data_IF_454302854894
#
_entry.id   IF_454302854894
#
_cell.length_a   1.000
_cell.length_b   1.000
_cell.length_c   1.000
_cell.angle_alpha   90.00
_cell.angle_beta   90.00
_cell.angle_gamma   90.00
#
_symmetry.space_group_name_H-M   'P 1'
#
loop_
_entity.id
_entity.type
_entity.pdbx_description
1 polymer ?
#
# COMPACT_ATOMS: atom_id res chain seq x y z
N UNK A 1 3.31 -50.34 68.04
CA UNK A 1 2.78 -51.20 66.57
C UNK A 1 2.34 -50.07 65.56
N UNK A 2 3.90 -49.29 64.73
CA UNK A 2 3.79 -48.10 64.55
C UNK A 2 3.72 -48.67 62.73
N UNK A 3 2.62 -47.77 62.32
CA UNK A 3 2.36 -47.84 60.59
C UNK A 3 3.13 -46.76 60.13
N UNK A 4 3.75 -46.52 58.84
CA UNK A 4 4.93 -45.69 58.34
C UNK A 4 4.18 -44.82 57.55
N UNK A 5 3.87 -43.65 57.78
CA UNK A 5 2.93 -42.81 56.93
C UNK A 5 3.84 -42.39 54.96
N UNK A 6 2.84 -42.75 54.43
CA UNK A 6 3.07 -42.29 52.61
C UNK A 6 2.99 -41.27 52.60
N UNK A 7 4.23 -40.89 51.93
CA UNK A 7 4.77 -39.47 51.81
C UNK A 7 4.42 -38.99 50.28
N UNK A 8 2.71 -38.52 49.48
CA UNK A 8 2.42 -38.12 48.36
C UNK A 8 3.42 -37.13 47.95
N UNK A 9 3.87 -37.30 46.84
CA UNK A 9 5.17 -36.16 45.90
C UNK A 9 4.24 -35.89 45.29
N UNK A 10 3.73 -34.29 45.25
CA UNK A 10 2.74 -34.11 44.02
C UNK A 10 3.77 -33.61 42.58
N UNK A 11 3.85 -34.29 41.71
CA UNK A 11 4.52 -33.58 40.36
C UNK A 11 3.85 -32.43 40.08
N UNK A 12 4.39 -31.62 39.68
CA UNK A 12 3.89 -29.73 39.42
C UNK A 12 4.52 -30.55 37.83
N UNK A 13 3.53 -30.40 37.20
CA UNK A 13 3.38 -30.28 35.77
C UNK A 13 3.62 -28.77 35.22
N UNK A 14 4.50 -28.66 34.90
CA UNK A 14 4.66 -26.83 34.59
C UNK A 14 4.32 -26.96 32.90
N UNK A 15 3.74 -27.04 32.58
CA UNK A 15 2.74 -26.64 30.60
C UNK A 15 3.66 -25.32 30.61
N UNK A 16 4.52 -25.53 29.91
CA UNK A 16 5.15 -24.50 28.70
C UNK A 16 4.16 -24.17 27.67
N UNK A 17 3.38 -23.33 27.95
CA UNK A 17 2.37 -22.70 27.08
C UNK A 17 3.23 -21.64 25.73
N UNK A 18 3.42 -22.54 24.75
CA UNK A 18 3.68 -21.72 23.41
C UNK A 18 3.10 -21.23 23.08
N UNK A 19 3.25 -19.75 23.21
CA UNK A 19 2.88 -18.65 22.83
C UNK A 19 2.56 -18.37 21.60
N UNK A 20 1.65 -18.67 20.59
CA UNK A 20 1.79 -18.76 19.00
C UNK A 20 1.92 -16.82 18.79
N UNK A 21 3.08 -16.94 17.53
CA UNK A 21 2.72 -15.40 17.49
C UNK A 21 1.12 -15.25 16.69
N UNK A 22 1.08 -14.00 17.55
CA UNK A 22 -0.27 -12.98 17.10
C UNK A 22 0.05 -12.44 15.46
N UNK A 23 -0.27 -12.93 15.04
CA UNK A 23 -0.35 -12.77 13.26
C UNK A 23 -1.64 -11.70 13.42
N UNK A 24 -1.11 -10.94 12.48
CA UNK A 24 -1.89 -9.59 12.50
C UNK A 24 -3.27 -10.20 11.88
N UNK A 25 -4.78 -10.43 11.83
CA UNK A 25 -5.70 -11.06 11.88
C UNK A 25 -6.48 -10.18 10.88
N UNK A 26 -6.01 -9.23 10.24
CA UNK A 26 -6.51 -8.60 9.13
C UNK A 26 -6.27 -8.31 7.85
N UNK A 27 -5.14 -9.49 7.65
CA UNK A 27 -4.56 -9.42 6.37
C UNK A 27 -5.12 -10.40 5.43
N UNK A 28 -5.81 -11.47 6.10
CA UNK A 28 -6.48 -12.51 5.84
C UNK A 28 -8.14 -12.51 5.43
N UNK A 29 -8.93 -11.64 5.52
CA UNK A 29 -9.82 -11.48 5.29
C UNK A 29 -10.59 -11.24 4.00
N UNK A 30 -9.48 -10.88 2.77
CA UNK A 30 -9.94 -10.80 1.37
C UNK A 30 -9.62 -10.91 0.07
N UNK A 31 -8.35 -11.55 0.63
CA UNK A 31 -7.38 -12.50 -0.50
C UNK A 31 -6.81 -11.72 -1.16
N UNK A 32 -6.46 -10.33 -0.68
CA UNK A 32 -5.67 -8.81 -0.93
C UNK A 32 -4.46 -8.72 -0.27
N UNK A 33 -3.40 -8.89 -0.61
CA UNK A 33 -2.22 -8.20 -0.07
C UNK A 33 -1.15 -7.14 -0.38
N UNK A 34 -0.74 -6.22 0.94
CA UNK A 34 0.00 -5.28 0.28
C UNK A 34 0.92 -5.90 0.02
N UNK A 35 1.89 -5.51 -1.42
CA UNK A 35 3.14 -6.18 -1.67
C UNK A 35 4.20 -4.58 -0.76
N UNK A 36 4.48 -4.93 0.28
CA UNK A 36 5.62 -3.79 0.38
C UNK A 36 6.73 -3.54 0.03
N UNK A 37 7.41 -4.80 -0.33
CA UNK A 37 9.03 -4.99 -1.00
C UNK A 37 8.67 -4.03 -2.38
N UNK A 38 7.64 -4.57 -3.26
CA UNK A 38 7.01 -3.55 -4.48
C UNK A 38 7.09 -1.89 -4.01
N UNK A 39 5.98 -1.43 -2.81
CA UNK A 39 5.97 -0.39 -2.72
C UNK A 39 7.13 0.46 -2.33
N UNK A 40 8.49 -0.55 -1.75
CA UNK A 40 9.94 0.18 -1.90
C UNK A 40 10.63 0.03 -3.05
N UNK A 41 10.78 -0.78 -3.59
CA UNK A 41 11.09 -1.07 -4.76
C UNK A 41 10.35 0.66 -5.91
N UNK A 42 9.85 0.54 -6.38
CA UNK A 42 8.69 1.63 -6.64
C UNK A 42 9.53 3.21 -6.07
N UNK A 43 9.70 3.35 -5.01
CA UNK A 43 10.32 4.35 -4.54
C UNK A 43 11.42 4.76 -4.52
N UNK A 44 12.07 3.67 -4.74
CA UNK A 44 13.73 3.29 -5.29
C UNK A 44 13.49 4.25 -6.50
N UNK A 45 13.07 3.49 -7.24
CA UNK A 45 12.88 3.77 -8.92
C UNK A 45 12.75 4.89 -9.12
N UNK A 46 11.40 5.33 -8.62
CA UNK A 46 11.12 7.01 -8.44
C UNK A 46 11.88 8.18 -8.33
N UNK A 47 12.51 8.10 -7.11
CA UNK A 47 13.73 9.16 -6.67
C UNK A 47 14.99 8.97 -7.79
N UNK A 48 15.42 7.68 -8.01
CA UNK A 48 16.04 7.37 -9.14
C UNK A 48 16.25 8.25 -10.51
N UNK A 49 14.88 7.95 -11.09
CA UNK A 49 14.50 8.78 -12.38
C UNK A 49 14.32 10.34 -11.76
N UNK A 50 13.46 10.94 -11.12
CA UNK A 50 13.89 12.01 -10.19
C UNK A 50 14.96 12.58 -10.11
N UNK A 51 15.88 12.11 -9.82
CA UNK A 51 17.63 12.87 -9.54
C UNK A 51 18.07 12.91 -10.80
N UNK A 52 18.13 12.03 -11.62
CA UNK A 52 18.31 11.90 -13.45
C UNK A 52 17.86 13.10 -13.90
N UNK A 53 16.93 13.69 -13.24
CA UNK A 53 16.48 14.96 -14.56
C UNK A 53 16.35 15.98 -13.37
N UNK A 54 17.21 16.35 -12.27
CA UNK A 54 17.41 17.02 -11.15
C UNK A 54 16.66 17.77 -10.00
N UNK A 55 16.20 16.85 -10.34
CA UNK A 55 14.46 16.88 -9.46
C UNK A 55 14.73 16.26 -7.63
N UNK A 56 14.53 17.46 -6.74
CA UNK A 56 14.45 16.58 -4.97
C UNK A 56 13.43 15.50 -5.05
N UNK A 57 14.09 14.77 -4.33
CA UNK A 57 13.68 13.04 -4.07
C UNK A 57 12.61 13.38 -3.26
N UNK A 58 11.61 12.28 -3.63
CA UNK A 58 10.17 12.72 -2.78
C UNK A 58 10.06 11.30 -1.65
N UNK A 59 9.35 12.33 -0.56
CA UNK A 59 9.84 11.15 0.86
C UNK A 59 8.28 10.95 1.22
N UNK A 60 8.46 9.20 1.62
CA UNK A 60 7.10 8.59 2.45
C UNK A 60 5.95 9.59 3.34
N UNK A 61 4.86 10.07 2.78
CA UNK A 61 4.59 10.26 3.67
C UNK A 61 2.70 9.17 3.77
N UNK A 62 2.58 8.62 5.18
CA UNK A 62 1.84 8.14 5.45
C UNK A 62 0.34 7.90 5.31
N UNK A 63 0.14 9.37 5.39
CA UNK A 63 -1.61 9.47 5.04
C UNK A 63 -1.77 9.23 3.73
N UNK A 64 -0.82 9.90 2.40
CA UNK A 64 -1.01 9.63 1.38
C UNK A 64 -0.83 8.04 0.86
N UNK A 65 0.00 7.25 1.52
CA UNK A 65 0.13 6.14 1.70
C UNK A 65 -1.01 5.09 1.71
N UNK A 66 -1.59 5.60 2.85
CA UNK A 66 -3.18 4.81 3.45
C UNK A 66 -4.12 5.19 1.99
N UNK A 67 -3.85 6.34 1.76
CA UNK A 67 -5.12 6.55 1.05
C UNK A 67 -4.95 6.56 -0.51
N UNK A 68 -3.80 5.84 -0.92
CA UNK A 68 -3.05 4.86 -2.06
C UNK A 68 -3.50 3.21 -1.58
N UNK A 69 -3.54 2.58 -0.49
CA UNK A 69 -3.91 1.79 -0.05
C UNK A 69 -5.36 1.16 0.19
N UNK A 70 -5.86 2.29 0.31
CA UNK A 70 -7.74 2.41 0.50
C UNK A 70 -7.91 1.98 -1.09
N UNK A 71 -7.60 2.83 -1.95
CA UNK A 71 -7.72 2.88 -3.13
C UNK A 71 -7.75 2.12 -4.33
N UNK A 72 -6.38 1.30 -4.41
CA UNK A 72 -5.69 -0.20 -4.97
C UNK A 72 -6.48 -0.90 -4.57
N UNK A 73 -7.34 -1.32 -3.13
CA UNK A 73 -7.80 -2.16 -2.55
C UNK A 73 -9.32 -2.06 -3.41
N UNK A 74 -9.88 -1.13 -3.02
CA UNK A 74 -11.17 -0.60 -3.52
C UNK A 74 -11.25 -1.32 -5.22
N UNK A 75 -10.80 -0.44 -5.90
CA UNK A 75 -10.26 -0.89 -6.92
C UNK A 75 -10.78 -2.12 -7.62
N UNK A 76 -9.85 -2.88 -6.56
CA UNK A 76 -10.00 -5.00 -6.75
C UNK A 76 -11.11 -5.26 -6.26
N UNK A 77 -11.51 -4.64 -5.37
CA UNK A 77 -12.75 -5.26 -4.55
C UNK A 77 -14.52 -4.94 -5.21
N UNK A 78 -14.04 -4.13 -5.96
CA UNK A 78 -15.46 -3.28 -6.74
C UNK A 78 -14.78 -3.46 -8.41
N UNK A 79 -14.16 -4.27 -9.14
CA UNK A 79 -13.70 -4.51 -10.04
C UNK A 79 -14.09 -3.43 -11.09
N UNK A 80 -13.29 -1.84 -10.82
CA UNK A 80 -12.60 -1.09 -11.66
C UNK A 80 -11.86 -0.59 -12.01
N UNK A 81 -10.95 0.31 -12.32
CA UNK A 81 -9.87 1.21 -12.49
C UNK A 81 -10.40 2.30 -13.44
N UNK A 82 -9.97 3.18 -12.48
CA UNK A 82 -10.18 4.68 -12.54
C UNK A 82 -9.53 5.14 -11.31
N UNK A 83 -9.33 6.76 -11.39
CA UNK A 83 -8.72 7.93 -10.67
C UNK A 83 -9.91 8.36 -9.41
N UNK A 84 -11.82 8.19 -9.58
CA UNK A 84 -12.32 8.69 -9.01
C UNK A 84 -12.67 7.09 -7.86
N UNK A 85 -13.30 7.22 -7.06
CA UNK A 85 -13.91 6.79 -6.09
C UNK A 85 -14.63 5.88 -6.25
N UNK A 86 -15.75 4.90 -6.42
CA UNK A 86 -16.18 4.38 -6.16
C UNK A 86 -17.47 5.32 -5.51
N UNK A 87 -18.96 5.67 -6.51
CA UNK A 87 -19.81 6.63 -6.47
C UNK A 87 -19.04 7.94 -6.67
N UNK A 88 -17.90 7.95 -7.87
CA UNK A 88 -17.77 8.98 -8.89
C UNK A 88 -17.08 10.24 -7.94
N UNK A 89 -17.04 10.21 -6.53
CA UNK A 89 -16.19 11.08 -6.21
C UNK A 89 -14.59 11.47 -6.50
N UNK A 90 -13.91 12.69 -7.10
CA UNK A 90 -12.77 12.57 -7.72
C UNK A 90 -11.74 12.28 -6.70
N UNK A 91 -10.61 11.88 -7.18
CA UNK A 91 -9.57 11.15 -6.12
C UNK A 91 -8.56 12.47 -5.24
N UNK A 92 -8.66 13.76 -5.41
CA UNK A 92 -8.14 14.88 -4.63
C UNK A 92 -9.19 14.77 -3.64
N UNK A 93 -10.51 14.48 -3.28
CA UNK A 93 -11.78 14.42 -2.02
C UNK A 93 -11.09 13.24 -1.05
N UNK A 94 -10.57 12.02 -1.25
CA UNK A 94 -10.20 10.94 -1.11
C UNK A 94 -8.71 11.41 0.11
N UNK A 95 -7.89 12.05 -0.78
CA UNK A 95 -6.67 12.86 -0.49
C UNK A 95 -7.01 13.87 0.68
N UNK A 96 -7.53 14.51 0.40
CA UNK A 96 -8.06 15.56 1.17
C UNK A 96 -8.27 15.27 2.91
N UNK A 97 -8.97 13.78 2.99
CA UNK A 97 -9.18 13.60 3.64
C UNK A 97 -7.97 13.08 4.71
N UNK A 98 -7.14 12.47 4.09
CA UNK A 98 -6.09 12.41 4.84
C UNK A 98 -5.16 13.33 4.96
N UNK A 99 -4.79 14.77 4.36
CA UNK A 99 -4.03 15.85 4.62
C UNK A 99 -4.71 16.65 5.39
N UNK A 100 -6.17 16.40 5.90
CA UNK A 100 -6.95 17.16 6.80
C UNK A 100 -5.62 16.88 8.21
N UNK A 101 -5.35 18.16 8.42
CA UNK A 101 -4.75 18.20 10.50
C UNK A 101 -3.33 18.82 10.22
N UNK A 102 -2.69 19.22 8.83
CA UNK A 102 -1.31 20.13 8.59
C UNK A 102 -1.87 21.26 8.96
N UNK A 103 -0.88 22.09 9.10
CA UNK A 103 -1.00 23.70 9.32
C UNK A 103 -0.77 24.23 8.31
N UNK A 104 -1.21 23.71 6.76
CA UNK A 104 -1.20 24.39 5.74
C UNK A 104 -2.45 24.95 4.81
N UNK A 105 -2.13 26.04 4.62
CA UNK A 105 -3.00 27.02 4.70
C UNK A 105 -3.69 26.35 3.07
N UNK A 106 -2.75 25.62 2.16
CA UNK A 106 -3.30 25.18 0.39
C UNK A 106 -2.33 23.54 0.33
N UNK A 107 -2.52 23.04 -0.63
CA UNK A 107 -2.21 22.06 -0.60
C UNK A 107 -2.31 21.36 -2.15
N UNK A 108 -1.39 20.64 -2.73
CA UNK A 108 -1.59 20.49 -4.16
C UNK A 108 -1.46 18.52 -4.17
N UNK A 109 -2.11 18.29 -5.13
CA UNK A 109 -2.04 16.50 -5.27
C UNK A 109 -1.77 15.80 -6.96
N UNK A 110 -1.33 14.85 -6.95
CA UNK A 110 -1.68 14.19 -8.21
C UNK A 110 -1.51 12.74 -8.26
N UNK A 111 -1.95 11.85 -9.19
CA UNK A 111 -2.32 10.56 -9.24
C UNK A 111 -1.71 9.35 -10.42
N UNK A 112 -0.77 8.97 -10.03
CA UNK A 112 -0.54 7.53 -11.10
C UNK A 112 -1.22 6.31 -10.71
N UNK A 113 -2.08 5.42 -11.53
CA UNK A 113 -2.49 4.09 -11.54
C UNK A 113 -1.89 3.45 -12.42
N UNK A 114 -1.67 2.27 -12.37
CA UNK A 114 -0.96 0.46 -12.99
C UNK A 114 -1.68 -0.23 -12.50
N UNK A 115 -2.05 -0.83 -13.23
CA UNK A 115 -2.65 -2.56 -12.86
C UNK A 115 -1.43 -3.54 -13.68
N UNK A 116 -1.10 -4.33 -13.82
CA UNK A 116 -0.73 -5.46 -14.31
C UNK A 116 -1.14 -7.47 -14.24
N UNK A 117 -1.20 -8.20 -14.97
CA UNK A 117 -1.71 -9.40 -14.43
C UNK A 117 -0.49 -10.22 -14.97
N UNK A 118 -0.15 -11.08 -14.13
CA UNK A 118 -0.96 -11.14 -12.91
C UNK A 118 0.25 -10.71 -11.92
N UNK A 119 1.41 -9.71 -12.58
CA UNK A 119 1.96 -9.05 -11.31
C UNK A 119 3.31 -8.24 -12.01
N UNK A 120 3.50 -7.30 -11.97
CA UNK A 120 4.69 -6.45 -11.95
C UNK A 120 5.81 -6.10 -11.42
N UNK A 121 6.75 -5.86 -11.69
CA UNK A 121 7.96 -5.27 -10.98
C UNK A 121 8.20 -3.84 -11.11
N UNK A 122 9.32 -3.31 -9.76
CA UNK A 122 9.07 -1.34 -10.24
C UNK A 122 9.72 -0.99 -11.05
N UNK A 123 10.69 -1.79 -12.01
CA UNK A 123 11.20 -1.60 -13.06
C UNK A 123 10.17 -1.40 -14.01
N UNK A 124 9.66 -2.53 -14.18
CA UNK A 124 8.80 -2.40 -16.03
C UNK A 124 6.82 -1.36 -15.09
N UNK A 125 6.97 -1.04 -13.84
CA UNK A 125 5.75 0.08 -13.52
C UNK A 125 6.59 0.92 -14.05
N UNK A 126 7.66 1.53 -13.80
CA UNK A 126 8.25 2.84 -14.14
C UNK A 126 8.07 3.15 -15.62
N UNK A 127 8.96 1.68 -15.93
CA UNK A 127 8.96 2.38 -17.60
C UNK A 127 7.80 2.43 -18.25
N UNK A 128 6.67 1.39 -18.02
CA UNK A 128 5.14 2.10 -18.25
C UNK A 128 4.62 3.98 -18.27
N UNK A 129 4.87 3.93 -16.79
CA UNK A 129 4.22 5.08 -16.37
C UNK A 129 5.40 5.94 -17.16
N UNK A 130 6.76 6.26 -17.41
CA UNK A 130 7.11 6.81 -17.99
C UNK A 130 7.56 6.88 -19.88
N UNK A 131 6.78 6.10 -20.22
CA UNK A 131 5.89 6.07 -21.59
C UNK A 131 4.44 6.63 -22.12
N UNK A 132 3.91 6.97 -20.88
CA UNK A 132 2.97 7.95 -21.00
C UNK A 132 3.02 9.22 -20.84
N UNK A 133 2.77 9.90 -21.68
CA UNK A 133 3.09 11.31 -21.26
C UNK A 133 2.28 12.25 -19.96
N UNK A 134 1.46 11.50 -19.61
CA UNK A 134 0.90 12.26 -18.72
C UNK A 134 0.94 11.64 -17.17
N UNK A 135 1.58 10.20 -17.11
CA UNK A 135 2.14 9.79 -15.92
C UNK A 135 3.62 9.98 -15.82
N UNK A 136 4.52 10.55 -16.52
CA UNK A 136 5.57 11.29 -16.97
C UNK A 136 5.59 12.71 -15.93
N UNK A 137 4.46 13.06 -16.79
CA UNK A 137 4.31 14.55 -16.16
C UNK A 137 4.00 14.52 -14.36
N UNK A 138 3.15 13.86 -14.13
CA UNK A 138 3.10 13.50 -12.57
C UNK A 138 4.45 13.08 -12.21
N UNK A 139 5.26 12.31 -12.65
CA UNK A 139 6.45 11.84 -12.10
C UNK A 139 7.58 13.38 -12.07
N UNK A 140 7.66 13.44 -13.04
CA UNK A 140 8.81 14.99 -13.16
C UNK A 140 7.93 16.21 -12.76
N UNK A 141 6.72 16.42 -12.46
CA UNK A 141 6.65 17.70 -11.37
C UNK A 141 7.32 17.73 -10.45
N UNK A 142 7.92 19.23 -10.26
CA UNK A 142 8.95 19.81 -9.79
C UNK A 142 8.41 19.78 -8.16
N UNK A 143 7.51 20.54 -8.06
CA UNK A 143 6.95 20.63 -6.61
C UNK A 143 6.40 19.98 -5.76
N UNK A 144 6.78 18.64 -6.24
CA UNK A 144 5.97 17.65 -5.35
C UNK A 144 7.31 17.05 -4.24
N UNK A 145 6.67 17.09 -2.88
CA UNK A 145 8.19 16.75 -1.91
C UNK A 145 7.57 15.26 -1.25
N UNK A 146 5.75 15.22 -1.30
CA UNK A 146 5.66 13.64 -0.47
C UNK A 146 4.91 12.46 -1.44
N UNK A 147 4.72 11.41 -1.28
CA UNK A 147 4.41 10.49 -1.81
C UNK A 147 3.92 9.39 -0.80
N UNK A 148 2.94 8.73 -1.65
CA UNK A 148 2.12 7.86 -0.89
C UNK A 148 2.34 6.85 -2.12
N UNK A 149 2.60 5.33 -1.80
CA UNK A 149 2.44 4.53 -2.76
C UNK A 149 2.00 3.07 -2.16
N UNK A 150 1.38 2.16 -2.63
CA UNK A 150 0.88 1.21 -2.34
C UNK A 150 0.33 0.08 -3.79
N UNK A 151 0.93 -0.85 -4.01
CA UNK A 151 0.57 -1.59 -4.78
C UNK A 151 -0.07 -2.98 -3.71
N UNK A 152 -0.95 -3.34 -4.15
CA UNK A 152 -1.64 -4.58 -3.69
C UNK A 152 -2.30 -5.64 -4.49
N UNK A 153 -1.70 -6.86 -4.25
CA UNK A 153 -2.14 -8.49 -5.05
C UNK A 153 -3.34 -9.18 -4.65
N UNK A 154 -4.42 -8.99 -5.66
CA UNK A 154 -5.11 -10.23 -5.39
C UNK A 154 -5.02 -11.49 -6.45
N UNK A 155 -5.07 -12.60 -6.04
CA UNK A 155 -5.27 -13.74 -6.74
C UNK A 155 -6.19 -13.76 -7.84
N UNK A 156 -7.05 -13.19 -7.42
CA UNK A 156 -8.57 -12.99 -8.78
C UNK A 156 -9.24 -11.98 -8.14
N UNK A 157 -9.56 -11.08 -9.12
CA UNK A 157 -10.15 -9.91 -9.15
C UNK A 157 -11.48 -9.53 -9.91
N UNK A 158 -12.59 -9.32 -9.63
CA UNK A 158 -13.68 -9.00 -10.37
C UNK A 158 -13.75 -8.11 -11.36
N UNK A 159 -15.08 -7.68 -12.47
CA UNK A 159 -14.84 -6.57 -13.55
C UNK A 159 -14.04 -6.48 -14.70
N UNK A 160 -13.40 -5.32 -14.50
CA UNK A 160 -12.11 -4.79 -15.06
C UNK A 160 -11.19 -5.65 -15.47
N UNK A 161 -10.92 -6.88 -13.97
CA UNK A 161 -10.00 -7.60 -14.03
C UNK A 161 -10.32 -9.55 -14.95
N UNK A 162 -11.36 -9.06 -15.10
CA UNK A 162 -11.99 -10.31 -15.36
C UNK A 162 -11.45 -11.74 -14.70
N UNK A 163 -11.80 -11.98 -13.57
CA UNK A 163 -11.26 -12.79 -12.58
C UNK A 163 -9.79 -13.16 -12.70
N UNK A 164 -8.72 -12.92 -12.99
CA UNK A 164 -7.39 -12.95 -13.13
C UNK A 164 -7.08 -12.22 -11.42
N UNK A 165 -5.38 -13.44 -11.71
CA UNK A 165 -4.62 -12.20 -10.53
C UNK A 165 -3.86 -10.92 -11.23
N UNK A 166 -4.11 -10.50 -10.33
CA UNK A 166 -3.64 -9.02 -10.36
C UNK A 166 -2.82 -8.61 -9.63
N UNK A 167 -1.96 -7.34 -10.10
CA UNK A 167 -1.21 -6.35 -9.23
C UNK A 167 -1.98 -5.10 -9.29
N UNK A 168 -2.53 -4.06 -8.91
CA UNK A 168 -2.36 -2.69 -8.61
C UNK A 168 -1.79 -1.50 -7.58
N UNK A 169 -1.40 -0.59 -8.87
CA UNK A 169 0.01 0.73 -8.42
C UNK A 169 -1.11 1.55 -8.13
N UNK A 170 -1.21 1.87 -6.83
CA UNK A 170 -1.32 3.23 -6.62
C UNK A 170 -0.47 4.08 -6.24
N UNK A 171 0.08 5.57 -7.11
CA UNK A 171 0.70 6.42 -6.41
C UNK A 171 0.17 7.86 -6.17
N UNK A 172 0.33 8.14 -5.04
CA UNK A 172 -0.29 9.79 -4.89
C UNK A 172 1.01 10.80 -4.48
N UNK A 173 0.86 11.81 -4.81
CA UNK A 173 1.59 13.02 -5.20
C UNK A 173 1.30 14.47 -4.00
N UNK A 174 2.20 14.49 -3.35
CA UNK A 174 1.41 15.98 -2.53
C UNK A 174 2.49 16.74 -1.82
N UNK A 175 2.00 18.21 -2.12
CA UNK A 175 2.84 18.95 -1.39
C UNK A 175 1.99 20.00 -0.73
N UNK A 176 2.24 20.60 0.36
CA UNK A 176 1.78 21.92 1.03
C UNK A 176 2.27 23.14 0.83
N UNK A 177 1.66 23.87 0.93
CA UNK A 177 2.17 25.18 0.47
C UNK A 177 1.82 26.09 1.99
#
# INVERSE_FOLDING_TARGET
MCCPGLKLTTLIVLTAGLAAPIGSADEHMTGRTRVQSLDAAVLVRLNSIRAAHGLVPLKLNAALTSAAAVHSTQMLADGYFAHHSVGGSPFWERLARYTRGAAADSWSVGENLLWSSPDVDAANALALWMASPEHERNILTARWRDVGIAAIHAGAAPGTYAGRPVTVITIDFGVRH
#
